data_IF_411920552602
#
_entry.id   IF_411920552602
#
_cell.length_a   1.000
_cell.length_b   1.000
_cell.length_c   1.000
_cell.angle_alpha   90.00
_cell.angle_beta   90.00
_cell.angle_gamma   90.00
#
_symmetry.space_group_name_H-M   'P 1'
#
loop_
_entity.id
_entity.type
_entity.pdbx_description
1 polymer ?
#
# COMPACT_ATOMS: atom_id res chain seq x y z
N UNK A 1 0.26 -3.32 8.90
CA UNK A 1 0.74 -4.38 7.94
C UNK A 1 -0.32 -4.41 7.04
N UNK A 2 -0.31 -4.72 5.85
CA UNK A 2 -1.18 -5.17 4.66
C UNK A 2 -1.43 -6.77 4.52
N UNK A 3 -2.64 -6.87 4.53
CA UNK A 3 -3.08 -8.76 3.49
C UNK A 3 -3.13 -8.33 2.69
N UNK A 4 -2.39 -9.44 1.95
CA UNK A 4 -2.06 -9.74 0.44
C UNK A 4 -2.73 -11.08 0.31
N UNK A 5 -3.05 -11.57 -1.22
CA UNK A 5 -3.02 -12.82 -1.64
C UNK A 5 -2.27 -13.41 -2.30
N UNK A 6 -1.92 -14.30 -2.19
CA UNK A 6 -1.08 -15.02 -3.27
C UNK A 6 -1.50 -15.45 -4.42
N UNK A 7 -0.86 -15.95 -5.60
CA UNK A 7 -1.53 -16.24 -7.01
C UNK A 7 -2.28 -17.93 -5.90
N UNK A 8 -1.70 -18.92 -5.31
CA UNK A 8 -1.54 -20.25 -4.78
C UNK A 8 -2.90 -19.73 -3.60
N UNK A 9 -3.56 -18.99 -3.42
CA UNK A 9 -4.10 -18.84 -2.24
C UNK A 9 -3.84 -18.47 -0.73
N UNK A 10 -2.20 -18.62 -0.83
CA UNK A 10 -1.87 -18.40 0.29
C UNK A 10 -2.00 -16.71 1.14
N UNK A 11 -2.39 -16.11 2.43
CA UNK A 11 -2.17 -14.96 2.67
C UNK A 11 -0.78 -14.73 3.23
N UNK A 12 -0.63 -13.17 2.51
CA UNK A 12 0.69 -12.53 3.25
C UNK A 12 0.57 -11.58 3.68
N UNK A 13 1.14 -11.32 4.88
CA UNK A 13 1.16 -9.80 5.25
C UNK A 13 2.32 -8.99 5.12
N UNK A 14 2.00 -7.73 4.64
CA UNK A 14 3.52 -6.86 3.95
C UNK A 14 3.80 -5.56 5.01
N UNK A 15 4.83 -5.20 5.19
CA UNK A 15 4.81 -3.90 5.64
C UNK A 15 4.86 -2.93 4.74
N UNK A 16 3.60 -1.88 4.69
CA UNK A 16 2.93 -0.68 3.80
C UNK A 16 4.06 0.48 3.67
N UNK A 17 5.22 0.43 4.85
CA UNK A 17 6.35 1.55 4.66
C UNK A 17 7.18 1.17 3.47
N UNK A 18 7.19 -0.09 3.42
CA UNK A 18 8.64 -1.20 2.47
C UNK A 18 8.24 -1.08 0.84
N UNK A 19 6.97 -0.54 0.72
CA UNK A 19 6.14 -1.56 -0.26
C UNK A 19 6.72 -0.27 -1.61
N UNK A 20 7.65 -0.02 -2.67
CA UNK A 20 8.59 0.66 -3.15
C UNK A 20 7.68 0.57 -4.62
N UNK A 21 7.08 -0.09 -5.28
CA UNK A 21 6.37 -0.10 -6.44
C UNK A 21 5.45 -1.11 -6.61
N UNK A 22 4.19 -0.96 -7.33
CA UNK A 22 3.29 -1.65 -7.60
C UNK A 22 2.48 -2.00 -9.06
N UNK A 23 2.84 -3.33 -9.89
CA UNK A 23 2.45 -3.16 -11.43
C UNK A 23 1.67 -3.95 -11.50
N UNK A 24 0.79 -2.97 -12.44
CA UNK A 24 -0.83 -3.91 -13.31
C UNK A 24 -0.16 -4.94 -14.24
N UNK A 25 -0.04 -5.86 -13.67
CA UNK A 25 0.14 -7.02 -14.83
C UNK A 25 -1.19 -8.01 -14.49
N UNK A 26 -1.31 -8.77 -15.62
CA UNK A 26 -2.45 -9.82 -15.83
C UNK A 26 -2.94 -10.18 -13.75
N UNK A 27 -2.17 -10.57 -13.16
CA UNK A 27 -1.71 -10.21 -11.87
C UNK A 27 -1.15 -8.95 -10.97
N UNK A 28 -1.20 -8.66 -9.76
CA UNK A 28 -0.63 -7.67 -9.57
C UNK A 28 0.84 -8.11 -8.81
N UNK A 29 2.29 -6.94 -9.29
CA UNK A 29 3.52 -7.45 -8.43
C UNK A 29 3.29 -5.87 -7.61
N UNK A 30 3.77 -6.59 -6.47
CA UNK A 30 4.20 -5.70 -6.00
C UNK A 30 6.01 -5.91 -5.14
N UNK A 31 6.57 -4.75 -5.52
CA UNK A 31 8.24 -4.69 -5.14
C UNK A 31 8.18 -4.08 -4.10
N UNK A 32 9.04 -4.90 -3.04
CA UNK A 32 9.50 -3.91 -1.77
C UNK A 32 10.74 -3.22 -1.42
N UNK A 33 11.33 -2.34 -1.39
CA UNK A 33 12.68 -1.65 -0.74
C UNK A 33 13.74 -2.17 -0.92
N UNK A 34 13.93 -3.67 -0.40
CA UNK A 34 14.78 -4.28 -0.71
C UNK A 34 15.31 -5.34 -1.62
N UNK A 35 14.04 -5.10 -2.65
CA UNK A 35 14.37 -5.59 -4.74
C UNK A 35 13.51 -7.11 -4.49
N UNK A 36 12.94 -7.57 -3.26
CA UNK A 36 11.90 -8.42 -2.84
C UNK A 36 10.39 -8.26 -3.73
N UNK A 37 9.93 -9.10 -4.60
CA UNK A 37 8.64 -9.17 -5.29
C UNK A 37 7.76 -10.02 -5.24
N UNK A 38 6.52 -9.63 -4.72
CA UNK A 38 5.18 -10.65 -4.65
C UNK A 38 4.27 -10.46 -5.52
N UNK A 39 3.92 -11.91 -6.00
CA UNK A 39 2.69 -11.86 -7.39
C UNK A 39 1.37 -12.33 -6.50
N UNK A 40 0.63 -11.46 -6.73
CA UNK A 40 -0.75 -11.19 -5.71
C UNK A 40 -2.05 -10.55 -6.78
N UNK A 41 -3.10 -11.55 -6.17
CA UNK A 41 -4.45 -11.53 -7.00
C UNK A 41 -5.12 -10.54 -6.90
N UNK A 42 -5.02 -9.30 -5.73
CA UNK A 42 -5.55 -8.33 -5.48
C UNK A 42 -4.84 -6.84 -6.74
N UNK A 43 -5.92 -6.25 -7.45
CA UNK A 43 -5.37 -5.21 -8.34
C UNK A 43 -4.59 -3.86 -7.66
N UNK A 44 -4.12 -3.27 -8.36
CA UNK A 44 -3.55 -2.11 -7.98
C UNK A 44 -4.55 -0.89 -6.96
N UNK A 45 -5.17 -0.60 -7.37
CA UNK A 45 -6.05 0.02 -6.88
C UNK A 45 -6.42 -0.25 -5.38
N UNK A 46 -6.84 -1.76 -5.34
CA UNK A 46 -6.80 -2.50 -3.58
C UNK A 46 -5.85 -2.54 -2.67
N UNK A 47 -4.94 -2.72 -3.81
CA UNK A 47 -3.64 -2.53 -2.99
C UNK A 47 -3.48 -1.15 -2.28
N UNK A 48 -3.32 -0.19 -2.62
CA UNK A 48 -3.01 1.21 -3.25
C UNK A 48 -4.22 1.86 -1.83
N UNK A 49 -5.25 1.53 -1.88
CA UNK A 49 -6.53 2.05 -0.67
C UNK A 49 -6.41 1.32 0.93
N UNK A 50 -5.57 0.11 0.56
CA UNK A 50 -5.33 -0.59 1.97
C UNK A 50 -3.70 -0.01 2.83
N UNK A 51 -2.73 0.87 1.18
CA UNK A 51 -1.63 1.63 2.17
C UNK A 51 -2.27 2.27 2.26
N UNK A 52 -3.53 3.23 1.69
CA UNK A 52 -3.35 4.89 2.17
C UNK A 52 -4.44 4.74 3.68
N UNK A 53 -5.28 3.71 4.02
CA UNK A 53 -5.63 3.43 5.07
C UNK A 53 -4.81 3.48 6.56
N UNK A 54 -3.44 2.31 6.21
CA UNK A 54 -2.61 2.77 6.94
C UNK A 54 -2.04 3.58 7.43
N UNK A 55 -1.76 4.63 6.19
CA UNK A 55 -1.15 5.86 6.33
C UNK A 55 -1.85 6.81 6.96
N UNK A 56 -3.41 6.95 6.61
CA UNK A 56 -4.21 7.20 7.45
C UNK A 56 -4.27 7.16 8.76
N UNK A 57 -4.13 5.54 9.75
CA UNK A 57 -3.97 4.93 10.80
C UNK A 57 -2.71 5.80 11.72
N UNK A 58 -1.66 5.80 10.99
CA UNK A 58 -0.73 6.06 11.09
C UNK A 58 -0.06 7.73 11.43
N UNK A 59 -1.31 8.17 11.10
CA UNK A 59 -1.23 9.67 10.83
C UNK A 59 0.02 10.22 10.07
N UNK A 60 0.28 9.67 9.50
CA UNK A 60 1.10 10.00 7.57
C UNK A 60 1.01 11.29 7.09
N UNK A 61 -0.67 11.02 7.41
CA UNK A 61 -1.27 11.94 5.96
C UNK A 61 -1.61 13.19 7.02
N UNK A 62 -1.40 14.03 8.44
CA UNK A 62 -2.06 15.07 8.93
C UNK A 62 -0.47 15.78 9.18
N UNK A 63 -0.66 17.68 8.55
CA UNK A 63 -1.67 18.36 8.32
C UNK A 63 -1.18 19.14 7.09
N UNK A 64 -2.29 19.53 6.02
CA UNK A 64 -2.18 20.63 6.01
C UNK A 64 -2.70 21.35 6.69
N UNK A 65 -2.21 22.29 7.38
CA UNK A 65 -2.35 23.36 7.87
C UNK A 65 -3.10 24.45 7.05
N UNK A 66 -4.71 24.36 6.93
CA UNK A 66 -5.71 25.19 6.92
C UNK A 66 -5.03 26.53 7.50
N UNK A 67 -4.47 27.36 6.80
CA UNK A 67 -4.09 28.73 7.07
C UNK A 67 -4.72 29.13 6.12
N UNK A 68 -6.47 29.19 6.77
CA UNK A 68 -7.33 30.00 6.37
C UNK A 68 -7.41 31.41 7.35
N UNK A 69 -7.45 32.14 7.26
CA UNK A 69 -8.05 33.75 8.04
C UNK A 69 -8.04 33.81 9.73
N UNK A 70 -6.83 34.15 10.14
CA UNK A 70 -6.47 34.62 11.55
C UNK A 70 -7.08 36.16 11.12
N UNK A 71 -8.03 36.64 11.75
CA UNK A 71 -8.50 38.10 11.07
C UNK A 71 -7.38 39.08 12.09
#
# INVERSE_FOLDING_TARGET
MIRVTRLNGSELWLNPLLVETIEATPDSVITMANGHKYVVVEDPGVITSKLIDIYRQIGLTRAVVQQEDRP
#
